data_IF_505112765451
#
_entry.id   IF_505112765451
#
_cell.length_a   1.000
_cell.length_b   1.000
_cell.length_c   1.000
_cell.angle_alpha   90.00
_cell.angle_beta   90.00
_cell.angle_gamma   90.00
#
_symmetry.space_group_name_H-M   'P 1'
#
loop_
_entity.id
_entity.type
_entity.pdbx_description
1 polymer ?
#
# COMPACT_ATOMS: atom_id res chain seq x y z
N UNK A 1 4.58 13.64 -95.75
CA UNK A 1 3.16 13.44 -95.29
C UNK A 1 2.89 13.33 -93.97
N UNK A 2 2.03 14.47 -93.46
CA UNK A 2 1.19 15.12 -92.01
C UNK A 2 2.31 15.04 -90.58
N UNK A 3 2.55 16.32 -90.93
CA UNK A 3 2.71 17.17 -89.69
C UNK A 3 1.50 17.22 -88.71
N UNK A 4 2.31 17.16 -87.74
CA UNK A 4 1.15 17.31 -86.09
C UNK A 4 1.86 18.68 -85.20
N UNK A 5 1.79 19.63 -84.77
CA UNK A 5 2.79 20.44 -84.11
C UNK A 5 1.46 20.38 -82.66
N UNK A 6 2.81 20.42 -82.01
CA UNK A 6 2.70 20.00 -80.29
C UNK A 6 2.45 21.96 -79.49
N UNK A 7 1.37 21.77 -79.07
CA UNK A 7 1.24 23.06 -78.09
C UNK A 7 2.02 22.77 -77.12
N UNK A 8 2.73 23.68 -76.59
CA UNK A 8 3.40 23.88 -75.30
C UNK A 8 2.05 24.12 -74.53
N UNK A 9 1.51 23.46 -73.68
CA UNK A 9 0.62 24.12 -72.68
C UNK A 9 1.53 24.31 -71.33
N UNK A 10 1.66 25.67 -70.74
CA UNK A 10 2.40 26.26 -69.56
C UNK A 10 1.36 25.98 -68.48
N UNK A 11 1.92 25.04 -67.69
CA UNK A 11 1.12 24.48 -65.90
C UNK A 11 1.91 25.19 -65.32
N UNK A 12 1.09 26.59 -64.56
CA UNK A 12 1.51 27.59 -63.88
C UNK A 12 1.13 26.49 -62.65
N UNK A 13 2.18 26.11 -61.62
CA UNK A 13 2.16 25.44 -60.71
C UNK A 13 1.58 27.02 -59.56
N UNK A 14 0.38 26.15 -58.80
CA UNK A 14 -0.03 27.07 -57.58
C UNK A 14 1.00 26.55 -56.94
N UNK A 15 1.48 27.23 -56.10
CA UNK A 15 2.11 26.70 -54.42
C UNK A 15 1.32 27.27 -53.73
N UNK A 16 0.14 26.07 -53.29
CA UNK A 16 -0.25 25.95 -51.91
C UNK A 16 0.66 26.27 -50.71
N UNK A 17 1.15 27.34 -50.30
CA UNK A 17 1.69 27.55 -49.14
C UNK A 17 1.00 27.14 -47.60
N UNK A 18 0.82 25.81 -47.62
CA UNK A 18 0.05 25.47 -46.34
C UNK A 18 0.77 25.43 -45.07
N UNK A 19 0.48 26.91 -44.78
CA UNK A 19 0.93 27.14 -43.34
C UNK A 19 0.68 26.48 -42.38
N UNK A 20 1.52 25.21 -41.70
CA UNK A 20 0.58 24.12 -40.59
C UNK A 20 0.21 25.43 -39.71
N UNK A 21 -1.36 25.29 -39.70
CA UNK A 21 -1.77 25.75 -38.34
C UNK A 21 -1.50 25.12 -37.40
N UNK A 22 -0.24 25.47 -36.36
CA UNK A 22 -0.07 25.19 -35.18
C UNK A 22 -1.77 25.13 -34.63
N UNK A 23 -2.43 24.37 -34.04
CA UNK A 23 -3.50 24.33 -33.02
C UNK A 23 -2.76 24.75 -31.62
N UNK A 24 -2.80 25.89 -31.59
CA UNK A 24 -2.11 26.65 -29.99
C UNK A 24 -3.56 25.62 -29.26
N UNK A 25 -3.34 25.03 -28.31
CA UNK A 25 -3.99 23.97 -27.08
C UNK A 25 -3.89 24.94 -26.61
N UNK A 26 -5.72 25.67 -26.73
CA UNK A 26 -6.12 26.67 -25.50
C UNK A 26 -6.35 25.70 -24.72
N UNK A 27 -5.59 25.72 -23.23
CA UNK A 27 -5.55 25.13 -21.60
C UNK A 27 -7.29 25.51 -21.66
N UNK A 28 -7.77 24.88 -21.65
CA UNK A 28 -9.32 25.05 -21.02
C UNK A 28 -8.97 24.99 -19.07
N UNK A 29 -9.41 26.42 -18.74
CA UNK A 29 -9.19 26.25 -17.30
C UNK A 29 -10.66 26.30 -16.72
N UNK A 30 -10.50 24.93 -15.85
CA UNK A 30 -11.92 24.44 -15.45
C UNK A 30 -12.07 25.13 -14.10
N UNK A 31 -11.21 25.66 -13.27
CA UNK A 31 -11.51 26.42 -11.74
C UNK A 31 -10.20 27.20 -11.19
N UNK A 32 -10.82 28.04 -10.62
CA UNK A 32 -9.71 29.22 -10.42
C UNK A 32 -9.86 29.27 -8.65
N UNK A 33 -8.72 29.06 -8.26
CA UNK A 33 -8.82 28.78 -6.67
C UNK A 33 -7.68 29.84 -6.14
N UNK A 34 -7.91 30.70 -5.49
CA UNK A 34 -7.50 32.24 -4.87
C UNK A 34 -6.25 32.69 -5.96
N UNK A 35 -6.83 33.06 -7.35
CA UNK A 35 -6.29 33.06 -8.06
C UNK A 35 -5.25 32.45 -8.99
N UNK A 36 -5.19 31.03 -8.70
CA UNK A 36 -4.67 30.10 -9.38
C UNK A 36 -5.27 28.84 -10.05
N UNK A 37 -5.14 28.47 -11.22
CA UNK A 37 -5.99 27.38 -11.68
C UNK A 37 -5.75 26.09 -11.79
N UNK A 38 -6.99 25.39 -12.07
CA UNK A 38 -6.34 24.22 -12.52
C UNK A 38 -7.30 23.85 -13.64
N UNK A 39 -6.34 23.23 -14.20
CA UNK A 39 -6.81 22.91 -16.25
C UNK A 39 -7.39 22.15 -16.28
N UNK A 40 -7.69 21.77 -17.63
CA UNK A 40 -8.14 20.28 -18.02
C UNK A 40 -6.96 19.37 -17.77
N UNK A 41 -5.92 19.65 -18.33
CA UNK A 41 -4.72 19.03 -18.72
C UNK A 41 -4.25 18.61 -17.10
N UNK A 42 -4.09 19.28 -16.33
CA UNK A 42 -3.95 19.27 -14.93
C UNK A 42 -4.92 17.74 -14.10
N UNK A 43 -6.11 18.24 -14.87
CA UNK A 43 -7.32 17.02 -14.08
C UNK A 43 -6.96 15.85 -14.64
N UNK A 44 -6.96 15.39 -16.21
CA UNK A 44 -6.61 14.56 -16.52
C UNK A 44 -5.66 13.62 -15.99
N UNK A 45 -4.28 14.13 -15.89
CA UNK A 45 -3.39 13.58 -15.41
C UNK A 45 -3.38 13.53 -13.86
N UNK A 46 -4.83 14.25 -13.19
CA UNK A 46 -4.99 13.31 -11.78
C UNK A 46 -5.59 12.11 -12.52
N UNK A 47 -6.81 11.92 -13.09
CA UNK A 47 -7.28 10.95 -13.51
C UNK A 47 -6.93 9.49 -13.80
N UNK A 48 -5.83 9.77 -14.81
CA UNK A 48 -4.64 9.36 -15.46
C UNK A 48 -3.88 7.89 -14.06
N UNK A 49 -3.66 9.55 -12.98
CA UNK A 49 -2.68 8.57 -11.80
C UNK A 49 -3.73 7.99 -10.81
N UNK A 50 -5.06 8.05 -10.91
CA UNK A 50 -6.22 7.59 -9.85
C UNK A 50 -6.58 6.26 -10.99
N UNK A 51 -6.12 6.22 -11.73
CA UNK A 51 -6.29 4.39 -13.19
C UNK A 51 -5.07 3.66 -12.45
N UNK A 52 -4.15 4.57 -12.61
CA UNK A 52 -2.76 4.11 -12.37
C UNK A 52 -2.64 3.14 -11.10
N UNK A 53 -2.86 3.47 -10.05
CA UNK A 53 -3.41 2.85 -8.67
C UNK A 53 -4.20 1.89 -8.02
N UNK A 54 -5.06 1.30 -9.34
CA UNK A 54 -5.90 0.68 -9.53
C UNK A 54 -5.66 -0.32 -10.68
N UNK A 55 -4.96 -1.19 -10.27
CA UNK A 55 -4.43 -2.57 -11.45
C UNK A 55 -5.72 -2.92 -12.86
N UNK A 56 -7.06 -3.03 -11.55
CA UNK A 56 -8.02 -3.79 -12.29
C UNK A 56 -8.54 -2.77 -13.35
N UNK A 57 -8.46 -1.30 -12.98
CA UNK A 57 -9.02 -0.67 -14.05
C UNK A 57 -8.52 -0.06 -15.29
N UNK A 58 -6.74 -0.54 -14.86
CA UNK A 58 -5.94 0.13 -15.94
C UNK A 58 -5.56 -0.80 -17.09
N UNK A 59 -6.44 -2.20 -16.54
CA UNK A 59 -6.29 -3.28 -17.38
C UNK A 59 -7.66 -3.74 -18.50
N UNK A 60 -8.71 -2.63 -17.92
CA UNK A 60 -10.02 -2.66 -19.02
C UNK A 60 -8.82 -1.95 -20.41
N UNK A 61 -10.01 -2.12 -21.67
CA UNK A 61 -9.87 -1.14 -22.87
C UNK A 61 -9.98 0.07 -22.85
N UNK A 62 -9.41 0.81 -23.45
CA UNK A 62 -9.18 2.43 -23.07
C UNK A 62 -10.87 3.23 -23.26
N UNK A 63 -11.63 2.53 -23.89
CA UNK A 63 -13.10 2.74 -24.28
C UNK A 63 -13.92 2.07 -23.77
N UNK A 64 -13.84 1.34 -22.66
CA UNK A 64 -14.98 0.39 -21.84
C UNK A 64 -16.10 1.09 -21.17
N UNK A 65 -17.49 1.15 -21.07
CA UNK A 65 -18.05 1.66 -20.77
C UNK A 65 -18.02 1.63 -18.94
N UNK A 66 -17.29 0.74 -18.45
CA UNK A 66 -16.46 0.05 -17.59
C UNK A 66 -15.67 1.10 -16.88
N UNK A 67 -14.79 2.14 -17.57
CA UNK A 67 -13.47 2.70 -17.40
C UNK A 67 -14.11 3.95 -17.04
N UNK A 68 -15.06 4.32 -18.75
CA UNK A 68 -16.28 5.41 -18.58
C UNK A 68 -16.54 5.83 -16.92
N UNK A 69 -17.38 4.62 -16.51
CA UNK A 69 -18.38 4.70 -15.24
C UNK A 69 -17.29 5.06 -14.17
N UNK A 70 -16.10 4.19 -14.30
CA UNK A 70 -15.40 4.63 -12.72
C UNK A 70 -14.55 5.73 -13.12
N UNK A 71 -14.42 6.64 -14.04
CA UNK A 71 -14.28 7.63 -14.06
C UNK A 71 -14.93 8.96 -13.52
N UNK A 72 -16.19 8.74 -14.46
CA UNK A 72 -17.30 9.62 -13.78
C UNK A 72 -17.23 9.48 -12.39
N UNK A 73 -17.82 8.34 -11.81
CA UNK A 73 -17.91 8.01 -10.43
C UNK A 73 -16.89 8.50 -9.75
N UNK A 74 -15.52 8.79 -9.73
CA UNK A 74 -14.40 9.15 -9.21
C UNK A 74 -14.47 10.63 -9.20
N UNK A 75 -15.40 11.42 -10.25
CA UNK A 75 -15.03 12.81 -10.38
C UNK A 75 -15.02 14.04 -8.95
N UNK A 76 -15.80 13.46 -8.46
CA UNK A 76 -16.15 14.27 -7.02
C UNK A 76 -15.22 13.97 -5.78
N UNK A 77 -15.00 13.09 -5.82
CA UNK A 77 -13.65 12.64 -4.99
C UNK A 77 -12.23 13.61 -5.50
N UNK A 78 -11.82 12.92 -7.09
CA UNK A 78 -10.65 13.78 -7.75
C UNK A 78 -10.37 15.51 -7.76
N UNK A 79 -11.89 15.82 -7.92
CA UNK A 79 -11.84 17.24 -8.43
C UNK A 79 -11.54 18.23 -6.81
N UNK A 80 -12.17 17.51 -5.60
CA UNK A 80 -12.13 17.99 -4.44
C UNK A 80 -11.19 17.76 -4.08
N UNK A 81 -10.10 16.57 -4.34
CA UNK A 81 -8.68 16.44 -4.15
C UNK A 81 -7.87 17.45 -4.51
N UNK A 82 -8.10 17.67 -5.70
CA UNK A 82 -7.62 18.69 -6.64
C UNK A 82 -7.40 19.81 -5.97
N UNK A 83 -8.27 20.44 -5.68
CA UNK A 83 -8.71 21.91 -5.13
C UNK A 83 -8.17 22.08 -3.55
N UNK A 84 -8.24 20.86 -2.83
CA UNK A 84 -7.49 20.83 -1.26
C UNK A 84 -6.10 20.76 -1.53
N UNK A 85 -5.94 19.82 -2.47
CA UNK A 85 -4.13 20.20 -2.82
C UNK A 85 -3.65 21.02 -3.09
N UNK A 86 -4.59 22.08 -3.91
CA UNK A 86 -4.11 23.27 -4.91
C UNK A 86 -4.04 24.31 -3.14
N UNK A 87 -4.95 24.25 -2.19
CA UNK A 87 -4.91 25.18 -0.78
C UNK A 87 -3.93 24.97 0.12
N UNK A 88 -3.31 23.11 0.02
CA UNK A 88 -2.44 23.44 1.30
C UNK A 88 -1.31 23.27 0.41
N UNK A 89 -0.95 23.63 -0.74
CA UNK A 89 0.01 24.12 -1.18
C UNK A 89 0.24 25.64 -1.71
N UNK A 90 -0.32 26.61 -1.51
CA UNK A 90 -1.01 27.56 -1.22
C UNK A 90 -0.46 28.46 0.13
N UNK A 91 -1.15 27.20 1.24
CA UNK A 91 -0.49 27.10 2.09
C UNK A 91 1.01 27.13 2.48
N UNK A 92 1.69 26.21 2.04
CA UNK A 92 2.93 25.74 2.02
C UNK A 92 3.22 27.35 1.60
N UNK A 93 3.12 28.14 0.78
CA UNK A 93 4.08 29.10 0.40
C UNK A 93 3.69 30.66 1.48
N UNK A 94 2.45 30.41 1.80
CA UNK A 94 2.00 31.35 2.27
C UNK A 94 3.29 31.22 4.37
N UNK A 95 3.55 30.18 4.43
CA UNK A 95 4.74 29.76 5.28
C UNK A 95 6.21 30.02 5.01
N UNK A 96 6.28 30.52 3.82
CA UNK A 96 7.08 30.66 3.09
C UNK A 96 8.24 29.28 2.72
N UNK A 97 7.55 28.25 2.65
CA UNK A 97 8.40 26.63 2.55
C UNK A 97 8.70 26.26 0.98
N UNK A 98 9.77 26.57 0.73
CA UNK A 98 10.55 25.65 -0.32
C UNK A 98 11.40 24.65 -0.15
N UNK A 99 11.37 24.04 -1.39
CA UNK A 99 12.46 22.95 -1.24
C UNK A 99 13.74 23.29 -1.76
N UNK A 100 14.75 23.18 -1.32
CA UNK A 100 16.28 23.49 -1.37
C UNK A 100 16.96 22.54 -3.06
N UNK A 101 17.56 23.07 -3.40
CA UNK A 101 18.40 22.02 -4.68
C UNK A 101 18.97 20.79 -3.77
N UNK A 102 19.88 21.49 -2.73
CA UNK A 102 20.65 19.56 -1.64
C UNK A 102 19.56 18.75 -1.05
N UNK A 103 18.02 19.20 -0.69
CA UNK A 103 16.69 18.23 -0.42
C UNK A 103 16.33 17.43 -1.43
N UNK A 104 16.28 18.33 -2.77
CA UNK A 104 15.84 17.83 -3.96
C UNK A 104 16.69 16.50 -4.44
N UNK A 105 18.03 16.78 -4.57
CA UNK A 105 18.82 15.96 -4.80
C UNK A 105 19.42 14.65 -4.10
N UNK A 106 19.01 14.95 -2.49
CA UNK A 106 18.99 13.99 -1.87
C UNK A 106 17.71 12.78 -2.03
N UNK A 107 16.50 13.27 -1.81
CA UNK A 107 15.67 12.75 -2.11
C UNK A 107 15.45 11.77 -3.65
N UNK A 108 16.09 12.62 -4.29
CA UNK A 108 15.77 11.83 -5.76
C UNK A 108 17.40 10.97 -5.61
N UNK A 109 18.52 11.01 -4.66
CA UNK A 109 19.19 9.77 -4.87
C UNK A 109 19.02 8.83 -4.30
N UNK A 110 17.85 8.84 -3.14
CA UNK A 110 17.55 7.81 -2.77
C UNK A 110 16.43 6.90 -2.91
N UNK A 111 15.58 7.38 -3.72
CA UNK A 111 14.73 7.53 -5.06
C UNK A 111 15.45 5.99 -5.97
N UNK A 112 16.16 7.05 -6.62
CA UNK A 112 16.91 6.01 -7.58
C UNK A 112 17.83 5.03 -6.59
N UNK A 113 18.43 5.02 -5.74
CA UNK A 113 19.33 3.72 -4.79
C UNK A 113 17.75 2.41 -4.81
N UNK A 114 17.04 3.21 -4.58
CA UNK A 114 16.10 2.43 -3.66
C UNK A 114 14.92 1.49 -4.82
N UNK A 115 15.60 1.98 -6.10
CA UNK A 115 14.86 0.98 -6.99
C UNK A 115 16.08 0.65 -8.39
N UNK A 116 17.20 0.45 -8.37
CA UNK A 116 17.98 0.56 -8.45
C UNK A 116 18.13 1.12 -10.03
N UNK A 117 18.11 2.35 -9.75
CA UNK A 117 18.02 3.45 -10.91
C UNK A 117 19.83 4.51 -10.85
N UNK A 118 20.97 4.03 -10.67
CA UNK A 118 21.66 5.24 -10.09
C UNK A 118 22.59 5.10 -11.44
N UNK A 119 21.91 4.73 -12.48
CA UNK A 119 22.72 5.02 -13.46
C UNK A 119 21.92 6.06 -14.24
N UNK A 120 22.10 7.25 -14.98
CA UNK A 120 21.45 7.96 -15.23
C UNK A 120 20.70 7.78 -16.61
N UNK A 121 21.32 6.91 -17.43
CA UNK A 121 20.34 6.27 -18.64
C UNK A 121 18.80 5.37 -18.50
N UNK A 122 19.14 4.67 -17.38
CA UNK A 122 18.60 3.44 -16.81
C UNK A 122 17.25 4.43 -15.93
N UNK A 123 17.83 5.82 -15.47
CA UNK A 123 16.24 6.57 -14.66
C UNK A 123 16.09 7.40 -15.72
N UNK A 124 16.26 8.36 -16.64
CA UNK A 124 15.91 8.64 -17.73
C UNK A 124 14.94 8.05 -18.11
N UNK A 125 15.45 6.82 -19.04
CA UNK A 125 14.11 5.90 -19.43
C UNK A 125 13.41 5.65 -18.75
N UNK A 126 13.41 5.20 -17.24
CA UNK A 126 12.42 4.73 -16.37
C UNK A 126 11.06 5.85 -15.97
N UNK A 127 11.52 7.25 -16.11
CA UNK A 127 11.19 8.31 -16.10
C UNK A 127 10.08 9.04 -17.17
N UNK A 128 10.50 8.77 -18.49
CA UNK A 128 10.01 8.44 -20.16
C UNK A 128 9.02 7.21 -20.11
N UNK A 129 9.67 6.00 -19.69
CA UNK A 129 8.52 5.19 -19.43
C UNK A 129 6.88 5.23 -18.98
N UNK A 130 6.93 6.21 -17.89
CA UNK A 130 5.94 6.63 -17.39
C UNK A 130 5.28 7.94 -17.70
N UNK A 131 5.65 8.35 -18.48
CA UNK A 131 5.32 9.58 -19.19
C UNK A 131 6.30 11.02 -18.85
N UNK A 132 6.98 11.03 -17.75
CA UNK A 132 6.95 12.04 -16.86
C UNK A 132 9.26 12.45 -17.46
N UNK A 133 9.26 13.97 -17.39
CA UNK A 133 10.54 14.37 -17.12
C UNK A 133 10.95 14.37 -15.75
N UNK A 134 12.18 15.22 -15.80
CA UNK A 134 13.04 15.20 -14.37
C UNK A 134 11.75 16.72 -13.59
N UNK A 135 11.82 17.34 -14.91
CA UNK A 135 10.95 18.37 -14.15
C UNK A 135 9.40 18.03 -13.41
N UNK A 136 8.75 17.27 -14.33
CA UNK A 136 7.86 16.84 -13.52
C UNK A 136 7.80 15.87 -12.72
N UNK A 137 8.98 15.31 -12.02
CA UNK A 137 8.90 14.53 -10.86
C UNK A 137 9.28 15.52 -10.06
N UNK A 138 10.23 16.63 -10.21
CA UNK A 138 10.82 17.68 -9.04
C UNK A 138 9.21 18.03 -8.46
N UNK A 139 8.55 18.50 -9.19
CA UNK A 139 7.15 19.05 -9.34
C UNK A 139 6.69 18.17 -8.36
N UNK A 140 6.23 17.52 -8.56
CA UNK A 140 5.67 15.83 -7.85
C UNK A 140 6.13 15.99 -6.25
N UNK A 141 7.86 15.71 -6.17
CA UNK A 141 8.17 15.93 -4.97
C UNK A 141 8.34 16.87 -4.33
N UNK A 142 8.48 17.88 -4.59
CA UNK A 142 8.08 19.38 -3.88
C UNK A 142 6.52 19.69 -3.68
N UNK A 143 5.56 19.25 -4.64
CA UNK A 143 4.09 19.12 -4.00
C UNK A 143 3.86 18.35 -2.87
N UNK A 144 4.18 16.45 -3.15
CA UNK A 144 4.43 15.88 -1.77
C UNK A 144 4.97 16.19 -0.62
N UNK A 145 6.26 17.24 -0.24
CA UNK A 145 7.10 17.32 0.65
C UNK A 145 6.22 18.47 1.40
N UNK A 146 5.76 19.74 0.45
CA UNK A 146 5.06 20.88 1.26
C UNK A 146 3.72 20.39 1.68
N UNK A 147 2.87 19.15 1.08
CA UNK A 147 1.49 18.83 1.57
C UNK A 147 1.90 18.38 2.86
N UNK A 148 2.64 17.54 3.06
CA UNK A 148 2.80 16.76 4.38
C UNK A 148 3.46 17.38 5.80
N UNK A 149 4.43 18.67 5.16
CA UNK A 149 4.89 19.69 6.12
C UNK A 149 3.52 20.31 6.58
N UNK A 150 2.85 20.85 5.84
CA UNK A 150 1.59 21.41 6.23
C UNK A 150 0.74 20.70 7.28
N UNK A 151 0.46 19.26 6.82
CA UNK A 151 -0.39 18.99 7.24
C UNK A 151 0.07 18.53 8.60
N UNK A 152 1.91 18.13 8.69
CA UNK A 152 2.79 18.48 10.03
C UNK A 152 2.71 19.46 11.06
N UNK A 153 3.10 20.52 10.72
CA UNK A 153 2.73 21.52 11.17
C UNK A 153 1.52 22.01 11.74
N UNK A 154 0.57 22.38 10.85
CA UNK A 154 -0.67 23.02 10.94
C UNK A 154 -1.94 22.08 11.67
N UNK A 155 -1.69 20.96 11.86
CA UNK A 155 -2.53 19.87 12.07
C UNK A 155 -1.62 18.85 13.16
N UNK A 156 -0.88 18.12 12.73
CA UNK A 156 -0.61 16.93 14.03
C UNK A 156 -0.05 17.38 14.77
N UNK A 157 0.41 18.70 15.05
CA UNK A 157 1.99 18.99 15.73
C UNK A 157 0.59 19.53 17.07
N UNK A 158 -0.46 20.31 16.60
CA UNK A 158 -1.27 20.59 17.65
C UNK A 158 -2.52 19.72 18.21
N UNK A 159 -2.11 18.17 17.73
CA UNK A 159 -2.74 17.13 18.61
C UNK A 159 -2.49 16.89 20.04
N UNK A 160 -3.23 16.99 20.59
CA UNK A 160 -3.09 16.78 22.25
C UNK A 160 -3.93 15.11 22.59
N UNK A 161 -3.01 14.53 22.83
CA UNK A 161 -4.08 13.39 23.09
C UNK A 161 -4.34 13.26 24.86
N UNK A 162 -5.47 13.23 26.00
CA UNK A 162 -5.45 13.01 26.36
C UNK A 162 -5.73 11.55 27.14
N UNK A 163 -5.41 11.59 28.39
CA UNK A 163 -5.32 10.22 29.40
C UNK A 163 -7.60 9.79 29.30
N UNK A 164 -8.18 10.65 29.27
CA UNK A 164 -9.41 10.26 29.44
C UNK A 164 -10.34 9.96 27.72
N UNK A 165 -9.76 10.22 26.84
CA UNK A 165 -9.90 10.03 25.40
C UNK A 165 -9.13 8.39 24.89
N UNK A 166 -7.98 8.34 25.90
CA UNK A 166 -6.96 6.89 25.70
C UNK A 166 -7.65 5.88 26.48
N UNK A 167 -8.75 6.29 27.62
CA UNK A 167 -9.66 4.99 28.65
C UNK A 167 -10.66 5.54 27.62
N UNK A 168 -11.78 6.27 27.38
CA UNK A 168 -12.60 5.92 26.66
C UNK A 168 -12.82 5.27 25.45
N UNK A 169 -11.35 5.96 24.42
CA UNK A 169 -11.60 4.76 23.31
C UNK A 169 -11.16 3.03 23.64
N UNK A 170 -10.01 3.04 24.74
CA UNK A 170 -10.28 1.40 25.41
C UNK A 170 -11.05 0.98 25.58
N UNK A 171 -12.22 1.81 26.39
CA UNK A 171 -13.45 1.00 26.92
C UNK A 171 -14.39 0.74 26.04
N UNK A 172 -14.47 1.60 24.82
CA UNK A 172 -15.12 1.17 23.51
C UNK A 172 -14.98 0.06 22.76
N UNK A 173 -13.54 -0.01 22.71
CA UNK A 173 -12.99 -0.92 21.91
C UNK A 173 -12.13 -2.12 22.43
N UNK A 174 -12.08 -2.33 23.50
CA UNK A 174 -11.06 -3.45 24.12
C UNK A 174 -10.75 -4.64 23.66
N UNK A 175 -12.03 -4.81 22.92
CA UNK A 175 -11.42 -6.59 21.80
C UNK A 175 -10.91 -6.20 20.84
N UNK A 176 -10.69 -5.57 20.47
CA UNK A 176 -9.75 -4.38 19.57
C UNK A 176 -7.72 -5.18 19.75
N UNK A 177 -7.88 -4.80 21.56
CA UNK A 177 -6.47 -4.69 22.09
C UNK A 177 -6.50 -6.41 22.34
N UNK A 178 -6.38 -7.51 21.82
CA UNK A 178 -6.51 -8.83 21.74
C UNK A 178 -4.54 -8.87 21.45
N UNK A 179 -4.03 -10.17 22.34
CA UNK A 179 -2.74 -10.64 22.04
C UNK A 179 -3.15 -11.87 21.84
N UNK A 180 -3.11 -12.51 20.55
CA UNK A 180 -3.18 -13.82 19.89
C UNK A 180 -2.87 -14.93 20.98
N UNK A 181 -3.31 -16.19 20.83
CA UNK A 181 -3.05 -17.06 21.57
C UNK A 181 -1.45 -17.36 20.72
N UNK A 182 -0.70 -17.78 21.67
CA UNK A 182 1.04 -17.85 21.01
C UNK A 182 1.03 -19.35 21.39
N UNK A 183 2.19 -20.30 20.48
CA UNK A 183 2.76 -21.43 20.80
C UNK A 183 4.20 -22.14 20.61
N UNK A 184 4.82 -22.13 21.51
CA UNK A 184 6.60 -22.62 20.91
C UNK A 184 6.07 -24.28 20.89
N UNK A 185 6.97 -24.96 19.86
CA UNK A 185 6.78 -26.21 19.34
C UNK A 185 8.31 -26.46 19.38
N UNK A 186 8.10 -27.84 19.70
CA UNK A 186 9.66 -28.50 18.91
C UNK A 186 9.35 -29.40 18.07
N UNK A 187 10.45 -29.43 16.78
CA UNK A 187 10.24 -29.68 15.14
C UNK A 187 11.42 -30.81 15.32
N UNK A 188 10.60 -32.20 15.46
CA UNK A 188 11.20 -33.34 15.09
C UNK A 188 11.24 -33.40 13.45
N UNK A 189 11.91 -33.63 12.50
CA UNK A 189 12.41 -34.00 11.26
C UNK A 189 12.79 -35.40 10.79
N UNK A 190 11.98 -36.30 9.87
CA UNK A 190 13.35 -37.53 9.49
C UNK A 190 12.98 -37.15 7.64
N UNK A 191 13.74 -36.74 7.59
CA UNK A 191 13.64 -36.70 6.13
C UNK A 191 13.09 -37.99 4.98
N UNK A 192 12.75 -38.07 4.04
CA UNK A 192 12.39 -38.64 3.22
C UNK A 192 12.73 -37.78 1.52
N UNK A 193 13.84 -38.67 0.75
CA UNK A 193 14.06 -38.22 -0.43
C UNK A 193 13.21 -38.29 -1.33
N UNK A 194 12.48 -37.23 -2.33
CA UNK A 194 11.47 -37.38 -3.17
C UNK A 194 12.77 -37.48 -4.37
N UNK A 195 12.75 -38.71 -4.98
CA UNK A 195 13.82 -37.97 -6.62
C UNK A 195 12.74 -38.43 -8.09
N UNK A 196 13.56 -37.77 -8.95
CA UNK A 196 12.84 -38.00 -10.21
C UNK A 196 11.97 -39.61 -10.55
N UNK A 197 12.24 -40.28 -9.64
CA UNK A 197 11.10 -41.77 -10.01
C UNK A 197 10.65 -41.53 -8.80
N UNK A 198 10.40 -40.83 -8.26
CA UNK A 198 8.94 -40.82 -7.07
C UNK A 198 9.88 -40.83 -5.66
N UNK A 199 9.38 -41.69 -4.75
CA UNK A 199 9.71 -41.80 -3.31
C UNK A 199 10.08 -43.32 -3.15
N UNK A 200 11.16 -43.59 -2.83
CA UNK A 200 11.79 -45.08 -2.18
C UNK A 200 10.70 -45.27 -1.21
N UNK A 201 9.70 -46.57 -1.18
CA UNK A 201 9.38 -47.27 -0.51
C UNK A 201 9.89 -47.37 0.92
N UNK A 202 11.06 -48.65 0.50
CA UNK A 202 12.13 -48.65 1.95
C UNK A 202 12.38 -47.53 2.47
N UNK A 203 13.12 -46.27 2.54
CA UNK A 203 13.35 -45.15 2.71
C UNK A 203 12.32 -44.72 3.26
N UNK A 204 10.96 -44.36 3.02
CA UNK A 204 10.06 -44.01 3.63
C UNK A 204 9.28 -44.71 4.76
N UNK A 205 9.48 -45.86 4.57
CA UNK A 205 9.28 -47.29 5.52
C UNK A 205 9.90 -46.60 7.17
N UNK A 206 11.51 -46.77 6.60
CA UNK A 206 12.09 -46.96 7.73
C UNK A 206 12.47 -45.29 8.14
N UNK A 207 11.94 -44.26 7.65
CA UNK A 207 12.00 -43.08 8.38
C UNK A 207 10.33 -43.01 8.93
N UNK A 208 9.75 -43.83 8.94
CA UNK A 208 8.42 -43.78 9.41
C UNK A 208 8.59 -44.33 10.54
N UNK A 209 9.14 -46.03 10.92
CA UNK A 209 9.47 -46.49 11.93
C UNK A 209 10.39 -45.93 12.48
N UNK A 210 11.59 -45.02 12.25
CA UNK A 210 12.56 -44.23 12.87
C UNK A 210 11.56 -43.50 13.61
N UNK A 211 10.81 -42.39 12.57
CA UNK A 211 9.51 -41.72 13.43
C UNK A 211 8.94 -42.06 14.65
N UNK A 212 8.41 -43.26 14.67
CA UNK A 212 7.69 -43.97 15.86
C UNK A 212 7.84 -44.80 17.05
N UNK A 213 9.55 -44.64 16.68
CA UNK A 213 10.31 -44.95 17.47
C UNK A 213 10.81 -44.02 18.20
N UNK A 214 10.79 -42.83 17.70
CA UNK A 214 11.76 -41.71 18.73
C UNK A 214 10.17 -41.18 19.31
N UNK A 215 9.04 -41.33 18.55
CA UNK A 215 7.63 -40.87 19.55
C UNK A 215 7.64 -41.61 20.45
N UNK A 216 7.63 -42.47 20.66
CA UNK A 216 7.81 -44.15 22.35
C UNK A 216 8.67 -43.22 23.54
N UNK A 217 10.06 -42.88 22.25
CA UNK A 217 11.29 -42.46 23.46
C UNK A 217 10.46 -41.01 23.86
N UNK A 218 9.73 -39.94 23.32
CA UNK A 218 9.18 -38.80 23.81
C UNK A 218 8.07 -39.22 24.83
N UNK A 219 7.03 -40.15 24.14
CA UNK A 219 6.16 -40.23 25.65
C UNK A 219 6.51 -41.13 26.58
N UNK A 220 7.89 -41.83 26.64
CA UNK A 220 8.83 -42.35 28.07
C UNK A 220 9.58 -41.20 28.51
N UNK A 221 9.16 -39.64 28.61
CA UNK A 221 9.85 -38.79 29.16
C UNK A 221 10.67 -38.00 28.95
N UNK A 222 11.73 -38.61 27.16
CA UNK A 222 12.87 -38.39 26.84
C UNK A 222 12.81 -36.73 26.49
N UNK A 223 13.73 -35.85 26.60
CA UNK A 223 14.11 -34.64 25.91
C UNK A 223 13.62 -34.65 24.50
N UNK A 224 12.77 -34.03 24.67
CA UNK A 224 12.65 -33.55 23.10
C UNK A 224 13.78 -32.51 22.31
N UNK A 225 14.11 -31.48 23.07
CA UNK A 225 15.34 -30.97 23.00
C UNK A 225 16.68 -31.99 22.38
N UNK A 226 16.87 -32.67 23.55
CA UNK A 226 17.83 -33.56 22.99
C UNK A 226 17.78 -35.09 21.46
N UNK A 227 16.50 -35.29 21.82
CA UNK A 227 15.83 -36.06 20.11
C UNK A 227 16.55 -35.34 19.03
N UNK A 228 15.57 -33.92 19.11
CA UNK A 228 15.70 -32.87 18.11
C UNK A 228 17.20 -32.64 17.60
N UNK A 229 18.55 -32.24 18.82
CA UNK A 229 19.70 -31.86 18.48
C UNK A 229 20.07 -33.03 17.91
N UNK A 230 19.71 -34.31 18.20
CA UNK A 230 20.62 -35.45 17.79
C UNK A 230 19.89 -36.02 16.33
N UNK A 231 18.96 -36.30 16.00
CA UNK A 231 17.99 -37.28 14.72
C UNK A 231 17.34 -35.99 14.07
N UNK A 232 16.87 -34.83 14.11
CA UNK A 232 15.94 -34.05 13.67
C UNK A 232 17.27 -33.37 12.33
N UNK A 233 16.30 -33.91 11.21
CA UNK A 233 17.00 -32.70 10.10
C UNK A 233 16.06 -31.28 9.97
N UNK A 234 15.67 -31.15 10.29
CA UNK A 234 14.60 -29.26 10.91
C UNK A 234 15.95 -28.56 10.59
N UNK A 235 15.37 -27.13 10.16
CA UNK A 235 16.56 -26.19 10.54
C UNK A 235 16.62 -25.42 11.83
N UNK A 236 15.75 -25.89 12.26
CA UNK A 236 15.62 -25.54 14.11
C UNK A 236 16.47 -26.89 14.45
N UNK A 237 17.05 -27.54 14.31
CA UNK A 237 18.33 -28.69 14.89
C UNK A 237 18.91 -28.11 15.96
N UNK A 238 19.64 -26.95 15.29
CA UNK A 238 20.80 -26.62 16.08
C UNK A 238 20.18 -25.49 17.52
N UNK A 239 18.56 -25.35 17.27
CA UNK A 239 18.50 -24.87 18.54
C UNK A 239 17.43 -26.11 19.77
N UNK A 240 17.48 -27.46 19.10
CA UNK A 240 16.73 -28.76 19.90
C UNK A 240 15.82 -28.62 19.42
N UNK A 241 15.52 -28.36 17.86
CA UNK A 241 13.91 -28.48 17.39
C UNK A 241 13.27 -27.10 17.78
N UNK A 242 13.58 -26.08 18.29
CA UNK A 242 12.74 -25.03 18.37
C UNK A 242 12.05 -24.31 17.50
N UNK A 243 10.97 -23.65 17.60
CA UNK A 243 10.10 -23.32 16.69
C UNK A 243 8.84 -22.28 17.08
N UNK A 244 9.28 -21.05 17.39
CA UNK A 244 8.29 -19.98 17.57
C UNK A 244 8.85 -19.35 18.48
N UNK A 245 7.75 -18.54 19.38
CA UNK A 245 6.41 -18.25 19.40
C UNK A 245 5.77 -18.15 17.87
N UNK A 246 4.58 -18.88 17.50
CA UNK A 246 3.60 -18.76 16.73
C UNK A 246 2.25 -18.38 16.64
N UNK A 247 1.62 -17.88 16.44
CA UNK A 247 0.46 -17.16 16.49
C UNK A 247 -0.82 -18.61 16.35
N UNK A 248 -1.64 -18.97 16.62
CA UNK A 248 -2.31 -20.46 16.48
C UNK A 248 -3.14 -19.86 15.31
N UNK A 249 -3.71 -18.72 15.14
CA UNK A 249 -4.50 -18.25 14.11
C UNK A 249 -4.19 -18.08 12.62
N UNK A 250 -2.61 -18.20 12.87
CA UNK A 250 -1.53 -18.14 11.83
C UNK A 250 -1.47 -19.47 11.54
N UNK A 251 -1.29 -20.73 11.81
CA UNK A 251 -0.71 -21.62 11.54
C UNK A 251 -2.00 -22.21 10.52
N UNK A 252 -1.32 -23.36 9.55
CA UNK A 252 -2.20 -24.10 8.96
C UNK A 252 -3.39 -25.01 9.76
N UNK A 253 -4.73 -25.09 8.80
CA UNK A 253 -5.87 -25.41 9.81
C UNK A 253 -5.25 -27.00 10.37
N UNK A 254 -4.85 -27.68 9.32
CA UNK A 254 -4.10 -28.91 9.66
C UNK A 254 -3.01 -28.85 11.08
N UNK A 255 -2.50 -28.10 10.94
CA UNK A 255 -1.49 -27.93 12.27
C UNK A 255 -2.31 -27.69 13.27
N UNK A 256 -2.85 -26.88 13.10
CA UNK A 256 -4.06 -26.42 14.49
C UNK A 256 -4.51 -27.54 15.33
N UNK A 257 -5.02 -28.31 14.61
CA UNK A 257 -5.79 -29.24 14.52
C UNK A 257 -4.70 -30.89 15.34
N UNK A 258 -3.85 -31.06 14.83
CA UNK A 258 -2.68 -31.82 15.87
C UNK A 258 -2.15 -31.17 17.03
N UNK A 259 -2.34 -29.88 17.20
CA UNK A 259 -1.47 -28.78 18.35
C UNK A 259 -2.64 -28.85 19.16
N UNK A 260 -4.00 -28.79 18.80
CA UNK A 260 -4.60 -28.17 19.44
C UNK A 260 -5.19 -29.23 20.66
N UNK A 261 -5.04 -30.49 20.76
CA UNK A 261 -5.44 -31.60 21.78
C UNK A 261 -4.16 -31.78 22.73
N UNK A 262 -2.48 -31.18 22.84
CA UNK A 262 -1.94 -31.82 22.95
C UNK A 262 -1.61 -30.48 24.32
N UNK A 263 -0.85 -31.67 25.33
CA UNK A 263 -0.57 -30.61 26.56
C UNK A 263 0.78 -30.48 26.45
N UNK A 264 1.72 -29.73 26.65
CA UNK A 264 2.89 -29.08 27.12
C UNK A 264 3.90 -29.94 27.54
N UNK A 265 4.72 -30.72 26.45
CA UNK A 265 5.32 -31.46 26.88
C UNK A 265 5.37 -33.00 25.97
N UNK A 266 4.01 -32.79 25.53
CA UNK A 266 3.56 -34.16 24.29
C UNK A 266 4.14 -34.10 23.47
N UNK A 267 4.43 -34.87 23.05
CA UNK A 267 4.20 -35.38 21.16
C UNK A 267 2.71 -34.99 20.78
N UNK A 268 3.02 -34.89 19.27
CA UNK A 268 2.34 -35.41 18.69
C UNK A 268 1.98 -36.89 17.93
N UNK A 269 1.30 -36.88 17.53
CA UNK A 269 1.26 -38.13 15.87
C UNK A 269 2.19 -37.92 15.20
N UNK A 270 2.79 -38.96 14.65
CA UNK A 270 3.65 -39.07 13.53
C UNK A 270 2.96 -38.37 11.86
N UNK A 271 3.51 -37.32 11.82
CA UNK A 271 2.83 -36.75 10.53
C UNK A 271 3.60 -37.15 9.20
N UNK A 272 2.86 -37.34 7.82
CA UNK A 272 3.62 -37.53 7.48
C UNK A 272 3.50 -36.02 6.25
N UNK A 273 4.58 -34.98 6.29
CA UNK A 273 4.29 -33.96 5.60
C UNK A 273 5.20 -33.88 3.98
N UNK A 274 5.47 -32.93 3.67
CA UNK A 274 6.44 -32.29 2.50
C UNK A 274 8.03 -32.37 3.94
N UNK A 275 8.85 -33.17 2.63
CA UNK A 275 9.99 -33.40 3.04
C UNK A 275 10.19 -34.59 3.81
N UNK A 276 9.45 -35.24 4.60
CA UNK A 276 9.47 -36.66 5.50
C UNK A 276 8.53 -36.94 6.69
N UNK A 277 8.69 -37.37 7.81
CA UNK A 277 8.03 -37.85 8.82
C UNK A 277 8.18 -36.26 9.87
N UNK A 278 7.39 -35.80 10.69
CA UNK A 278 7.34 -34.88 11.59
C UNK A 278 6.76 -35.05 13.07
N UNK A 279 7.38 -34.72 13.96
CA UNK A 279 6.77 -34.69 14.85
C UNK A 279 7.09 -33.62 16.02
N UNK A 280 5.74 -33.26 15.94
CA UNK A 280 6.40 -32.11 17.17
C UNK A 280 5.78 -32.06 18.87
N UNK A 281 6.04 -31.18 19.25
CA UNK A 281 5.81 -31.57 20.89
C UNK A 281 5.63 -29.68 21.41
N UNK A 282 4.74 -29.78 22.19
CA UNK A 282 4.35 -28.69 22.63
C UNK A 282 4.82 -28.38 23.51
N UNK A 283 5.74 -26.84 23.44
CA UNK A 283 6.77 -26.35 24.24
C UNK A 283 5.75 -25.37 25.02
N UNK A 284 5.55 -24.75 24.70
CA UNK A 284 4.52 -23.38 25.23
C UNK A 284 3.48 -23.60 25.01
N UNK A 285 2.48 -22.81 25.67
CA UNK A 285 1.11 -22.24 24.93
C UNK A 285 0.55 -21.14 25.98
N UNK A 286 -0.04 -20.00 25.15
CA UNK A 286 -0.58 -18.97 25.72
C UNK A 286 -1.91 -18.75 25.84
N UNK A 287 -2.83 -18.55 26.46
CA UNK A 287 -3.78 -18.64 26.07
C UNK A 287 -4.40 -16.71 25.18
N UNK A 288 -5.15 -16.52 24.19
CA UNK A 288 -5.72 -15.28 23.88
C UNK A 288 -6.26 -14.47 25.21
N UNK A 289 -6.14 -13.04 25.41
CA UNK A 289 -6.10 -12.53 26.13
C UNK A 289 -6.69 -11.04 25.51
N UNK A 290 -7.50 -10.15 26.15
CA UNK A 290 -7.23 -8.85 25.99
C UNK A 290 -6.41 -8.39 27.31
N UNK A 291 -5.41 -7.40 26.42
CA UNK A 291 -4.46 -6.68 27.16
C UNK A 291 -5.50 -5.53 27.57
N UNK A 292 -4.87 -5.46 29.08
CA UNK A 292 -4.77 -3.89 29.65
C UNK A 292 -5.06 -2.70 29.15
N UNK A 293 -5.41 -1.72 29.84
CA UNK A 293 -5.14 -0.25 28.91
C UNK A 293 -3.83 0.00 29.29
N UNK A 294 -3.16 -0.52 30.56
CA UNK A 294 -1.70 -0.22 30.55
C UNK A 294 -1.01 -0.61 29.40
N UNK A 295 -1.14 -1.91 29.57
CA UNK A 295 -0.22 -2.86 28.72
C UNK A 295 -0.92 -2.67 26.70
N UNK A 296 -1.79 -1.85 26.31
CA UNK A 296 -2.21 -1.42 25.35
C UNK A 296 -1.81 0.03 24.98
N UNK A 297 -1.59 0.84 25.99
CA UNK A 297 -1.64 2.33 25.93
C UNK A 297 -0.95 2.80 24.92
N UNK A 298 -0.08 2.50 24.57
CA UNK A 298 0.71 2.91 23.44
C UNK A 298 0.03 2.68 22.02
N UNK A 299 -0.40 1.72 22.21
CA UNK A 299 -1.18 1.54 20.61
C UNK A 299 -2.72 2.04 20.89
N UNK A 300 -3.74 2.42 21.63
CA UNK A 300 -4.63 3.20 21.88
C UNK A 300 -4.14 4.86 21.83
N UNK A 301 -3.41 5.36 22.62
CA UNK A 301 -3.22 7.25 22.30
C UNK A 301 -2.42 7.06 20.56
N UNK A 302 -1.75 6.00 19.93
CA UNK A 302 -1.85 6.17 18.24
C UNK A 302 -3.10 6.35 17.63
N UNK A 303 -3.94 5.02 17.93
CA UNK A 303 -5.48 5.43 17.59
C UNK A 303 -6.19 6.23 17.42
N UNK A 304 -5.89 6.75 18.91
CA UNK A 304 -6.77 8.35 19.06
C UNK A 304 -6.17 9.27 18.38
N UNK A 305 -4.96 9.35 18.20
CA UNK A 305 -4.31 10.40 17.42
C UNK A 305 -4.29 9.93 16.04
N UNK A 306 -4.41 9.28 15.41
CA UNK A 306 -4.73 8.99 14.02
C UNK A 306 -6.36 9.27 13.67
N UNK A 307 -7.04 9.12 14.89
CA UNK A 307 -8.96 9.07 14.63
C UNK A 307 -8.71 11.18 14.55
N UNK A 308 -8.04 11.76 15.74
CA UNK A 308 -7.75 13.06 15.94
C UNK A 308 -7.52 13.66 14.77
N UNK A 309 -6.29 13.00 14.02
CA UNK A 309 -5.59 13.83 12.93
C UNK A 309 -6.72 13.28 11.89
N UNK A 310 -7.40 12.40 11.64
CA UNK A 310 -8.39 12.50 9.92
C UNK A 310 -9.46 13.33 10.30
N UNK A 311 -10.13 13.93 11.77
CA UNK A 311 -11.03 14.65 11.97
C UNK A 311 -10.71 16.19 12.13
N UNK A 312 -9.47 16.84 12.25
CA UNK A 312 -8.63 17.90 12.33
C UNK A 312 -8.75 18.11 11.12
N UNK A 313 -7.72 16.96 10.20
CA UNK A 313 -7.63 17.39 9.07
C UNK A 313 -8.73 17.85 8.22
N UNK A 314 -9.84 17.10 8.00
CA UNK A 314 -11.44 17.51 7.04
C UNK A 314 -11.63 18.78 8.00
N UNK A 315 -11.43 19.31 9.18
CA UNK A 315 -11.91 21.09 9.70
C UNK A 315 -10.88 21.59 9.42
N UNK A 316 -9.81 21.76 9.17
CA UNK A 316 -8.72 22.25 8.42
C UNK A 316 -8.59 22.56 7.42
N UNK A 317 -9.21 21.73 6.50
CA UNK A 317 -9.71 21.99 4.64
C UNK A 317 -11.01 22.32 4.50
N UNK A 318 -11.61 22.38 5.01
CA UNK A 318 -13.25 22.94 5.28
C UNK A 318 -12.62 24.39 5.72
N UNK A 319 -12.27 24.99 6.61
CA UNK A 319 -11.75 26.09 6.86
C UNK A 319 -10.55 27.08 5.74
N UNK A 320 -9.25 26.03 5.11
CA UNK A 320 -8.75 26.72 3.68
C UNK A 320 -10.02 26.77 2.84
N UNK A 321 -11.07 25.85 2.16
CA UNK A 321 -12.05 26.02 1.70
C UNK A 321 -12.88 27.49 1.52
N UNK A 322 -12.83 28.14 3.10
CA UNK A 322 -14.19 28.76 3.56
C UNK A 322 -13.57 30.17 3.41
N UNK A 323 -12.52 29.77 2.89
CA UNK A 323 -11.64 31.38 2.96
C UNK A 323 -11.09 31.40 1.66
N UNK A 324 -11.42 30.23 0.97
CA UNK A 324 -10.69 30.75 -0.81
C UNK A 324 -11.80 31.48 -1.52
N UNK A 325 -11.33 32.45 -2.33
CA UNK A 325 -12.04 32.46 -3.27
C UNK A 325 -11.90 31.39 -4.44
N UNK A 326 -13.05 30.86 -4.89
CA UNK A 326 -13.30 29.22 -5.87
C UNK A 326 -14.03 29.84 -6.62
N UNK A 327 -13.59 29.99 -8.24
CA UNK A 327 -14.64 30.67 -9.33
C UNK A 327 -14.44 29.24 -10.46
N UNK A 328 -15.62 29.00 -10.94
CA UNK A 328 -15.85 27.99 -11.42
C UNK A 328 -16.07 28.03 -13.20
N UNK A 329 -15.49 27.57 -13.60
CA UNK A 329 -15.76 27.36 -15.10
C UNK A 329 -16.17 26.61 -16.02
N UNK A 330 -16.36 25.46 -15.43
CA UNK A 330 -16.87 23.85 -15.92
C UNK A 330 -18.21 23.48 -15.23
N UNK A 331 -19.34 23.44 -15.27
CA UNK A 331 -20.29 23.16 -14.30
C UNK A 331 -20.47 22.16 -14.10
N UNK A 332 -20.29 21.28 -14.87
CA UNK A 332 -20.53 19.37 -14.58
C UNK A 332 -19.55 19.04 -13.30
N UNK A 333 -18.09 20.02 -13.60
CA UNK A 333 -17.47 19.52 -12.19
C UNK A 333 -17.29 20.32 -11.09
N UNK A 334 -17.89 21.40 -11.19
CA UNK A 334 -18.85 22.85 -10.21
C UNK A 334 -19.82 21.09 -9.34
N UNK A 335 -20.75 21.16 -10.19
CA UNK A 335 -21.48 20.16 -9.15
C UNK A 335 -20.85 18.92 -8.59
N UNK A 336 -20.07 18.25 -9.32
CA UNK A 336 -19.30 16.88 -8.94
C UNK A 336 -18.81 17.73 -7.59
N UNK A 337 -18.12 18.62 -7.56
CA UNK A 337 -16.93 19.20 -6.39
C UNK A 337 -18.22 19.03 -5.16
N UNK A 338 -19.24 20.07 -5.55
CA UNK A 338 -20.17 20.41 -4.34
C UNK A 338 -21.24 19.11 -3.88
N UNK A 339 -21.20 18.13 -4.78
CA UNK A 339 -21.63 16.93 -4.21
C UNK A 339 -20.71 16.36 -3.02
N UNK A 340 -19.38 15.97 -3.50
CA UNK A 340 -17.96 15.38 -2.48
C UNK A 340 -18.39 16.47 -0.99
N UNK A 341 -18.41 17.67 -1.82
CA UNK A 341 -18.23 18.14 -0.16
C UNK A 341 -19.59 18.41 0.76
N UNK A 342 -20.55 18.03 -0.01
CA UNK A 342 -21.26 17.72 0.80
C UNK A 342 -21.79 16.26 1.32
N UNK A 343 -20.97 15.44 1.35
CA UNK A 343 -20.48 13.89 1.60
C UNK A 343 -19.49 14.09 2.94
N UNK A 344 -18.60 15.07 2.53
CA UNK A 344 -17.42 15.30 3.47
C UNK A 344 -18.35 16.01 4.87
N UNK A 345 -18.95 16.80 4.74
CA UNK A 345 -19.69 17.87 5.71
C UNK A 345 -20.69 16.64 6.70
N UNK A 346 -20.80 15.45 6.10
CA UNK A 346 -21.90 15.16 6.33
C UNK A 346 -21.17 13.83 7.55
N UNK A 347 -19.89 13.40 6.90
CA UNK A 347 -18.92 12.58 7.52
C UNK A 347 -18.42 12.95 8.66
N UNK A 348 -17.82 14.94 8.47
CA UNK A 348 -17.29 15.47 9.54
C UNK A 348 -18.35 15.63 10.37
N UNK A 349 -19.42 16.05 10.25
CA UNK A 349 -20.75 15.95 11.53
C UNK A 349 -20.59 14.88 12.34
N UNK A 350 -20.79 13.29 11.60
CA UNK A 350 -20.64 12.31 12.52
C UNK A 350 -19.84 11.79 13.53
N UNK A 351 -18.61 12.81 12.91
CA UNK A 351 -17.38 12.60 13.88
C UNK A 351 -17.37 13.20 14.99
N UNK A 352 -18.40 13.90 15.39
CA UNK A 352 -18.54 14.55 16.65
C UNK A 352 -19.74 14.13 17.43
N UNK A 353 -20.38 13.00 17.05
CA UNK A 353 -21.31 11.75 18.18
C UNK A 353 -20.72 11.39 18.33
#
# INVERSE_FOLDING_TARGET
MFTRMMRLGTVAAVLLLVTPLRAEIIEQVLVRVNGEVITLSDYEKIQVQFLANRPELAKLPPNSPQLSRAVEESAPTLILGAVDELLLLQRAREHGWAISDDHFKRVIGDIRKSNNLEDDAAFKKALASEGMTEADLRKSIEREILIRQVRQVDITEKINVTEEEVRAYYEANSKEFISPAEITLREILLPVAVTDRGINVAEDDAAREKAEALRKRLLAGESAASIASEFSAAASKANGGLVGPLKVDELAPELQAVIQPLKIGQPSEVLKMAGGYRIFVLDSRSETKVRTLEEARGDVARRVAEQKSRGETLRYLEQLREQAKIVWRHDELQKAYDKALAERRATVASLKS
#
